data_IF_322021324501
#
_entry.id   IF_322021324501
#
_cell.length_a   1.000
_cell.length_b   1.000
_cell.length_c   1.000
_cell.angle_alpha   90.00
_cell.angle_beta   90.00
_cell.angle_gamma   90.00
#
_symmetry.space_group_name_H-M   'P 1'
#
loop_
_entity.id
_entity.type
_entity.pdbx_description
1 polymer ?
#
# COMPACT_ATOMS: atom_id res chain seq x y z
N UNK A 1 8.80 18.35 3.15
CA UNK A 1 10.08 18.64 2.22
C UNK A 1 11.09 18.46 1.81
N UNK A 2 11.80 18.22 0.44
CA UNK A 2 13.05 17.87 0.44
C UNK A 2 14.45 18.89 -0.16
N UNK A 3 15.60 18.85 0.13
CA UNK A 3 16.51 19.14 -0.62
C UNK A 3 16.83 18.96 -1.86
N UNK A 4 17.17 19.86 -2.82
CA UNK A 4 17.67 18.99 -4.40
C UNK A 4 18.36 18.30 -4.47
N UNK A 5 19.43 17.77 -3.29
CA UNK A 5 20.00 16.54 -3.41
C UNK A 5 19.21 15.71 -3.08
N UNK A 6 18.12 15.73 -2.36
CA UNK A 6 17.29 14.84 -2.25
C UNK A 6 17.25 14.12 -0.25
N UNK A 7 17.64 15.16 -0.15
CA UNK A 7 17.95 15.26 1.83
C UNK A 7 16.19 15.95 1.88
N UNK A 8 16.37 15.05 3.09
CA UNK A 8 15.05 15.00 4.04
C UNK A 8 14.97 16.57 5.01
N UNK A 9 14.12 17.66 4.53
CA UNK A 9 14.09 19.06 5.09
C UNK A 9 13.37 18.91 6.62
N UNK A 10 12.17 18.49 5.88
CA UNK A 10 10.80 18.65 7.24
C UNK A 10 9.86 17.90 6.94
N UNK A 11 9.15 16.49 7.93
CA UNK A 11 8.59 15.53 7.69
C UNK A 11 7.51 16.80 8.73
N UNK A 12 5.69 16.49 8.00
CA UNK A 12 4.61 16.85 8.88
C UNK A 12 3.40 16.05 7.87
N UNK A 13 2.70 15.47 9.38
CA UNK A 13 1.90 14.62 8.88
C UNK A 13 0.34 15.54 9.68
N UNK A 14 -0.79 15.98 9.24
CA UNK A 14 -1.72 16.06 9.70
C UNK A 14 -2.69 14.53 9.84
N UNK A 15 -2.63 14.85 11.32
CA UNK A 15 -3.59 13.68 11.99
C UNK A 15 -4.93 14.32 12.27
N UNK A 16 -6.03 12.96 12.80
CA UNK A 16 -6.84 13.04 13.65
C UNK A 16 -7.00 12.14 14.83
N UNK A 17 -7.46 12.70 15.59
CA UNK A 17 -7.36 11.65 16.61
C UNK A 17 -8.45 11.56 17.85
N UNK A 18 -9.08 10.60 18.70
CA UNK A 18 -10.30 11.06 19.41
C UNK A 18 -9.77 10.06 20.63
N UNK A 19 -10.72 10.09 21.80
CA UNK A 19 -10.24 9.43 23.53
C UNK A 19 -11.87 8.73 23.57
N UNK A 20 -11.79 7.72 24.36
CA UNK A 20 -12.71 7.41 24.84
C UNK A 20 -14.04 7.36 24.07
N UNK A 21 -15.09 7.57 24.16
CA UNK A 21 -16.70 7.53 23.61
C UNK A 21 -16.56 8.39 22.28
N UNK A 22 -15.81 9.33 21.79
CA UNK A 22 -15.37 10.26 20.71
C UNK A 22 -14.82 9.04 19.75
N UNK A 23 -14.44 8.14 20.34
CA UNK A 23 -13.70 7.03 18.72
C UNK A 23 -15.08 6.76 17.82
N UNK A 24 -16.51 7.06 18.36
CA UNK A 24 -17.98 6.58 18.15
C UNK A 24 -18.49 7.51 17.48
N UNK A 25 -17.74 8.56 17.47
CA UNK A 25 -18.28 9.91 16.41
C UNK A 25 -17.81 10.06 14.93
N UNK A 26 -17.93 10.75 14.14
CA UNK A 26 -17.35 10.95 12.89
C UNK A 26 -15.97 11.43 12.75
N UNK A 27 -15.31 10.91 12.67
CA UNK A 27 -13.95 11.42 11.79
C UNK A 27 -13.70 12.78 11.69
N UNK A 28 -14.70 13.52 10.99
CA UNK A 28 -14.53 14.76 10.85
C UNK A 28 -14.43 15.95 12.05
N UNK A 29 -15.21 15.29 13.47
CA UNK A 29 -14.94 15.73 14.98
C UNK A 29 -14.11 15.52 15.37
N UNK A 30 -13.23 14.78 15.21
CA UNK A 30 -12.05 14.36 15.95
C UNK A 30 -11.25 15.57 15.96
N UNK A 31 -10.80 15.66 17.02
CA UNK A 31 -9.29 16.70 17.06
C UNK A 31 -8.36 16.70 16.35
N UNK A 32 -7.65 17.70 15.62
CA UNK A 32 -6.58 17.77 14.53
C UNK A 32 -5.26 17.98 15.40
N UNK A 33 -4.11 17.48 15.08
CA UNK A 33 -2.61 17.56 15.32
C UNK A 33 -2.20 17.66 14.25
N UNK A 34 -0.95 18.58 14.11
CA UNK A 34 -0.27 18.48 12.86
C UNK A 34 1.30 17.99 13.37
N UNK A 35 1.65 16.89 13.24
CA UNK A 35 2.57 16.41 13.52
C UNK A 35 4.07 16.36 13.31
N UNK A 36 4.99 16.54 14.34
CA UNK A 36 5.95 16.93 13.45
C UNK A 36 7.22 15.96 14.11
N UNK A 37 8.11 15.65 13.23
CA UNK A 37 9.82 15.60 13.53
C UNK A 37 10.22 16.00 15.03
N UNK A 38 10.44 15.27 16.13
CA UNK A 38 10.74 15.36 17.38
C UNK A 38 9.55 16.69 17.90
N UNK A 39 8.40 16.67 17.82
CA UNK A 39 6.90 17.20 18.45
C UNK A 39 6.02 16.18 18.54
N UNK A 40 6.05 15.29 19.47
CA UNK A 40 5.30 14.08 19.08
C UNK A 40 3.43 14.64 20.29
N UNK A 41 2.75 13.98 19.31
CA UNK A 41 1.29 14.30 19.82
C UNK A 41 1.09 13.17 21.10
N UNK A 42 0.77 13.86 22.45
CA UNK A 42 0.47 13.11 23.93
C UNK A 42 -1.03 12.84 23.46
N UNK A 43 -1.40 11.66 23.89
CA UNK A 43 -2.40 11.27 24.12
C UNK A 43 -2.73 9.80 25.24
N UNK A 44 -3.65 10.17 26.41
CA UNK A 44 -4.01 9.28 27.64
C UNK A 44 -2.62 8.98 28.00
N UNK A 45 -1.34 9.57 28.07
CA UNK A 45 -0.08 9.19 28.56
C UNK A 45 0.86 8.62 27.58
N UNK A 46 0.58 8.21 26.69
CA UNK A 46 0.74 7.76 26.07
C UNK A 46 2.01 9.05 24.46
N UNK A 47 2.88 8.78 23.90
CA UNK A 47 3.33 9.67 22.82
C UNK A 47 3.53 8.82 21.49
N UNK A 48 2.98 9.87 20.41
CA UNK A 48 3.04 9.28 18.91
C UNK A 48 3.97 10.57 18.56
N UNK A 49 4.47 9.67 17.99
CA UNK A 49 6.06 9.97 17.24
C UNK A 49 5.97 9.76 15.55
N UNK A 50 6.70 11.17 14.79
CA UNK A 50 6.56 10.99 13.40
C UNK A 50 8.05 10.59 13.33
N UNK A 51 7.99 9.51 12.51
CA UNK A 51 9.19 8.63 12.38
C UNK A 51 9.75 8.65 11.26
N UNK A 52 8.66 8.78 10.24
CA UNK A 52 9.62 8.77 8.63
C UNK A 52 7.80 8.68 8.18
N UNK A 53 7.85 9.04 6.73
CA UNK A 53 7.15 9.14 5.51
C UNK A 53 7.40 7.59 4.51
N UNK A 54 6.11 7.42 3.91
CA UNK A 54 6.76 7.06 2.62
C UNK A 54 5.15 6.96 1.55
N UNK A 55 4.61 6.25 0.81
CA UNK A 55 4.06 5.96 -0.12
C UNK A 55 3.01 4.94 -0.26
N UNK A 56 1.63 5.49 -0.18
CA UNK A 56 0.55 4.68 -0.40
C UNK A 56 -0.23 4.72 -1.48
N UNK A 57 0.08 3.94 -2.77
CA UNK A 57 -0.55 3.49 -4.05
C UNK A 57 -1.93 3.12 -3.69
N UNK A 58 -2.87 3.60 -4.45
CA UNK A 58 -4.04 3.63 -4.26
C UNK A 58 -4.54 2.72 -6.19
N UNK A 59 -4.93 1.78 -5.69
CA UNK A 59 -5.48 0.77 -6.56
C UNK A 59 -6.33 0.55 -6.88
N UNK A 60 -7.45 0.60 -7.96
CA UNK A 60 -9.22 0.25 -8.77
C UNK A 60 -9.12 -0.78 -9.50
N UNK A 61 -9.63 -1.99 -8.87
CA UNK A 61 -9.80 -2.93 -9.77
C UNK A 61 -11.46 -3.01 -10.41
N UNK A 62 -11.49 -2.95 -11.74
CA UNK A 62 -13.10 -3.19 -12.07
C UNK A 62 -13.11 -5.18 -12.12
N UNK A 63 -14.12 -5.39 -11.96
CA UNK A 63 -14.59 -6.42 -12.38
C UNK A 63 -15.39 -6.79 -13.49
N UNK A 64 -15.44 -7.88 -14.17
CA UNK A 64 -16.55 -8.25 -15.54
C UNK A 64 -18.16 -7.94 -15.41
N UNK A 65 -18.52 -7.93 -13.67
CA UNK A 65 -19.57 -7.25 -13.94
C UNK A 65 -20.22 -6.01 -13.61
N UNK A 66 -19.19 -5.12 -13.71
CA UNK A 66 -19.69 -3.95 -13.51
C UNK A 66 -19.03 -3.15 -12.51
N UNK A 67 -18.47 -3.86 -10.84
CA UNK A 67 -17.92 -3.72 -10.08
C UNK A 67 -17.06 -3.14 -9.80
N UNK A 68 -16.57 -2.07 -9.08
CA UNK A 68 -15.55 -1.49 -8.77
C UNK A 68 -15.28 -1.84 -7.28
N UNK A 69 -13.89 -1.98 -6.94
CA UNK A 69 -13.14 -2.13 -5.60
C UNK A 69 -11.65 -1.27 -5.59
N UNK A 70 -11.63 -0.43 -4.82
CA UNK A 70 -10.55 0.61 -4.53
C UNK A 70 -9.87 0.02 -3.15
N UNK A 71 -8.91 -0.27 -3.22
CA UNK A 71 -7.90 -0.34 -1.98
C UNK A 71 -6.33 0.44 -2.13
N UNK A 72 -5.93 1.00 -1.04
CA UNK A 72 -4.82 1.74 -0.50
C UNK A 72 -3.95 1.01 0.46
N UNK A 73 -2.72 0.59 0.07
CA UNK A 73 -1.91 0.19 0.93
C UNK A 73 -0.54 0.88 0.61
N UNK A 74 0.05 0.59 2.12
CA UNK A 74 1.16 1.76 2.26
C UNK A 74 2.48 0.46 1.63
N UNK A 75 3.15 1.32 0.88
CA UNK A 75 4.28 -0.13 0.57
C UNK A 75 5.30 0.41 1.32
N UNK A 76 6.33 -0.36 1.51
CA UNK A 76 7.60 -0.19 2.06
C UNK A 76 8.79 0.20 1.61
N UNK A 77 9.43 1.17 1.69
CA UNK A 77 10.88 1.38 0.94
C UNK A 77 11.85 0.49 1.22
N UNK A 78 12.20 -0.06 -0.04
CA UNK A 78 12.85 -0.78 -0.49
C UNK A 78 14.68 -0.23 -0.62
N UNK A 79 14.10 0.88 -1.09
CA UNK A 79 15.86 1.94 -1.19
C UNK A 79 15.00 3.06 -0.22
N UNK A 80 15.67 3.29 1.05
CA UNK A 80 15.41 4.39 2.19
C UNK A 80 15.91 6.08 1.40
N UNK A 81 16.52 6.10 0.80
CA UNK A 81 17.37 7.31 -0.13
C UNK A 81 16.48 7.67 -1.45
N UNK A 82 16.19 7.19 -1.60
CA UNK A 82 15.06 7.55 -3.60
C UNK A 82 13.48 6.98 -2.94
N UNK A 83 13.23 6.45 -2.45
CA UNK A 83 11.78 5.43 -1.81
C UNK A 83 11.20 4.57 -3.23
N UNK A 84 12.27 4.11 -3.74
CA UNK A 84 11.95 2.64 -4.47
C UNK A 84 10.75 1.80 -3.59
N UNK A 85 9.73 1.71 -3.66
CA UNK A 85 8.85 0.96 -2.53
C UNK A 85 8.04 -0.47 -3.15
N UNK A 86 7.90 -1.18 -2.54
CA UNK A 86 7.20 -2.53 -2.61
C UNK A 86 5.82 -2.93 -1.51
N UNK A 87 4.77 -3.79 -2.05
CA UNK A 87 3.60 -3.93 -1.42
C UNK A 87 2.41 -4.62 -2.37
N UNK A 88 1.83 -5.24 -1.32
CA UNK A 88 0.91 -6.17 -2.24
C UNK A 88 -0.64 -5.94 -1.81
N UNK A 89 -1.44 -5.87 -2.86
CA UNK A 89 -2.49 -5.87 -2.37
C UNK A 89 -3.58 -6.87 -3.01
N UNK A 90 -4.70 -7.21 -2.55
CA UNK A 90 -5.49 -8.53 -2.27
C UNK A 90 -7.00 -8.43 -2.33
N UNK A 91 -7.51 -8.44 -3.73
CA UNK A 91 -8.89 -8.33 -3.67
C UNK A 91 -9.78 -9.45 -3.70
N UNK A 92 -10.92 -9.86 -3.39
CA UNK A 92 -11.89 -10.94 -3.25
C UNK A 92 -12.78 -10.50 -4.11
N UNK A 93 -13.16 -11.15 -5.43
CA UNK A 93 -14.44 -10.77 -6.55
C UNK A 93 -15.72 -10.53 -5.21
N UNK A 94 -16.35 -9.69 -5.84
CA UNK A 94 -17.65 -9.27 -5.50
C UNK A 94 -18.79 -10.61 -5.14
N UNK A 95 -19.19 -10.20 -3.99
CA UNK A 95 -19.91 -11.01 -3.44
C UNK A 95 -21.10 -11.18 -4.55
N UNK A 96 -21.57 -12.89 -4.81
CA UNK A 96 -22.69 -13.32 -5.54
C UNK A 96 -22.14 -13.82 -6.98
N UNK A 97 -20.93 -13.10 -7.43
CA UNK A 97 -20.56 -13.17 -8.64
C UNK A 97 -20.04 -14.81 -9.13
N UNK A 98 -19.71 -15.47 -7.81
CA UNK A 98 -20.00 -17.07 -8.10
C UNK A 98 -20.28 -17.29 -6.85
N UNK A 99 -21.03 -18.37 -7.60
CA UNK A 99 -22.16 -19.69 -6.35
C UNK A 99 -21.30 -19.96 -5.58
N UNK A 100 -20.30 -20.46 -5.75
CA UNK A 100 -19.49 -22.14 -4.87
C UNK A 100 -18.30 -20.93 -4.15
N UNK A 101 -18.07 -20.95 -3.41
CA UNK A 101 -16.99 -20.73 -2.65
C UNK A 101 -15.49 -20.90 -2.88
N UNK A 102 -15.61 -22.33 -3.55
CA UNK A 102 -14.07 -22.76 -3.86
C UNK A 102 -13.80 -21.92 -5.45
N UNK A 103 -14.71 -21.87 -5.77
CA UNK A 103 -14.40 -20.80 -7.17
C UNK A 103 -14.24 -20.08 -6.83
N UNK A 104 -15.03 -19.12 -6.28
CA UNK A 104 -14.45 -17.58 -5.71
C UNK A 104 -13.17 -17.75 -5.40
N UNK A 105 -12.38 -17.83 -4.55
CA UNK A 105 -11.14 -18.18 -3.97
C UNK A 105 -10.44 -18.44 -5.27
N UNK A 106 -10.17 -19.39 -6.38
CA UNK A 106 -9.69 -19.13 -7.71
C UNK A 106 -10.12 -18.09 -8.42
N UNK A 107 -10.84 -17.08 -7.85
CA UNK A 107 -10.70 -15.87 -8.68
C UNK A 107 -9.95 -14.77 -7.86
N UNK A 108 -9.26 -14.84 -6.79
CA UNK A 108 -9.31 -13.96 -6.05
C UNK A 108 -7.71 -13.01 -7.09
N UNK A 109 -7.61 -11.68 -6.85
CA UNK A 109 -6.55 -10.96 -7.29
C UNK A 109 -5.26 -10.65 -6.45
N UNK A 110 -4.05 -10.94 -6.91
CA UNK A 110 -3.07 -10.56 -6.15
C UNK A 110 -2.49 -9.46 -6.55
N UNK A 111 -2.22 -7.77 -6.60
CA UNK A 111 -1.13 -7.06 -7.09
C UNK A 111 -0.57 -6.81 -6.75
N UNK A 112 0.81 -7.80 -7.15
CA UNK A 112 2.77 -6.78 -6.42
C UNK A 112 2.85 -5.51 -7.15
N UNK A 113 2.53 -4.30 -6.68
CA UNK A 113 3.62 -3.60 -6.82
C UNK A 113 5.12 -2.97 -6.51
N UNK A 114 5.58 -2.16 -7.30
CA UNK A 114 7.27 -1.44 -7.24
C UNK A 114 5.95 0.04 -7.98
N UNK A 115 6.54 0.99 -7.04
CA UNK A 115 6.28 2.17 -6.68
C UNK A 115 7.80 3.01 -6.72
N UNK A 116 8.05 3.75 -7.48
CA UNK A 116 9.53 4.65 -8.03
C UNK A 116 8.44 6.09 -7.90
N UNK A 117 8.74 7.14 -6.56
CA UNK A 117 8.19 8.78 -6.73
C UNK A 117 9.07 9.55 -8.25
N UNK A 118 10.25 8.96 -8.42
CA UNK A 118 10.99 9.67 -9.92
C UNK A 118 11.48 8.79 -10.80
N UNK A 119 10.57 7.72 -11.27
CA UNK A 119 10.84 6.73 -12.26
C UNK A 119 12.12 7.03 -13.15
N UNK A 120 12.98 5.99 -13.33
CA UNK A 120 14.09 6.35 -14.46
C UNK A 120 13.91 4.50 -14.80
N UNK A 121 14.33 4.06 -16.13
CA UNK A 121 14.11 3.03 -16.64
C UNK A 121 15.98 2.81 -17.58
N UNK A 122 16.23 1.18 -16.55
CA UNK A 122 17.41 1.18 -17.68
C UNK A 122 17.38 -0.28 -17.90
N UNK A 123 17.71 -0.53 -19.13
CA UNK A 123 17.81 -1.58 -19.82
C UNK A 123 17.04 -1.71 -21.20
N UNK A 124 16.96 -2.73 -21.83
CA UNK A 124 16.22 -2.70 -23.35
C UNK A 124 14.67 -3.49 -22.70
N UNK A 125 14.59 -4.33 -24.05
CA UNK A 125 13.46 -5.34 -23.33
C UNK A 125 13.53 -6.20 -22.37
N UNK A 126 12.31 -5.52 -20.98
CA UNK A 126 12.63 -6.24 -19.26
C UNK A 126 13.34 -5.12 -18.98
N UNK A 127 12.90 -3.52 -18.76
CA UNK A 127 13.64 -2.09 -18.35
C UNK A 127 12.80 -2.61 -16.64
N UNK A 128 14.31 -2.14 -16.02
CA UNK A 128 14.50 -1.97 -14.78
C UNK A 128 13.93 -0.64 -14.27
N UNK A 129 13.29 -0.63 -13.36
CA UNK A 129 12.50 0.47 -13.07
C UNK A 129 13.34 0.79 -11.75
N UNK A 130 13.78 1.98 -11.48
CA UNK A 130 14.39 2.48 -10.43
C UNK A 130 13.92 3.74 -9.63
N UNK A 131 14.27 4.59 -8.63
CA UNK A 131 14.28 5.43 -8.80
C UNK A 131 15.57 6.82 -8.40
N UNK A 132 14.98 7.83 -8.96
CA UNK A 132 16.58 8.85 -8.65
C UNK A 132 15.93 9.92 -7.78
N UNK A 133 15.04 10.12 -6.98
CA UNK A 133 14.54 11.26 -6.37
C UNK A 133 13.29 10.86 -5.23
N UNK A 134 13.59 11.34 -3.87
CA UNK A 134 12.56 10.82 -3.19
C UNK A 134 11.07 11.67 -3.07
N UNK A 135 10.76 12.64 -3.90
CA UNK A 135 9.58 13.20 -4.10
C UNK A 135 9.25 12.69 -5.63
N UNK A 136 7.58 12.77 -5.61
CA UNK A 136 7.41 13.03 -6.53
C UNK A 136 7.45 13.79 -8.04
N UNK A 137 8.30 13.47 -9.02
CA UNK A 137 8.31 14.52 -9.68
C UNK A 137 8.48 13.91 -11.17
N UNK A 138 8.36 12.51 -11.22
CA UNK A 138 7.74 11.76 -12.34
C UNK A 138 7.76 10.17 -11.91
N UNK A 139 6.55 9.73 -11.09
CA UNK A 139 6.26 8.83 -10.63
C UNK A 139 6.40 7.57 -11.55
N UNK A 140 6.23 6.37 -11.49
CA UNK A 140 6.34 5.20 -11.80
C UNK A 140 5.70 4.41 -11.31
N UNK A 141 4.78 3.35 -11.56
CA UNK A 141 4.64 2.04 -11.16
C UNK A 141 4.93 0.72 -12.23
N UNK A 142 5.24 -0.44 -11.37
CA UNK A 142 5.62 -1.31 -12.24
C UNK A 142 4.32 -2.30 -11.33
N UNK A 143 3.95 -3.27 -11.98
CA UNK A 143 2.66 -4.54 -11.36
C UNK A 143 2.72 -6.20 -11.86
N UNK A 144 2.80 -6.22 -10.99
CA UNK A 144 2.50 -7.92 -11.44
C UNK A 144 1.35 -8.27 -11.00
N UNK A 145 0.21 -9.23 -11.99
CA UNK A 145 -0.66 -9.06 -11.64
C UNK A 145 -1.19 -10.84 -11.63
N UNK A 146 -1.66 -11.25 -10.42
CA UNK A 146 -1.56 -12.89 -9.99
C UNK A 146 -3.03 -12.50 -9.45
N UNK A 147 -3.89 -14.28 -10.64
CA UNK A 147 -5.42 -14.76 -10.06
C UNK A 147 -4.99 -16.20 -9.56
N UNK A 148 -5.95 -16.74 -8.53
CA UNK A 148 -5.70 -17.81 -7.99
C UNK A 148 -6.31 -17.51 -6.32
N UNK A 149 -6.21 -18.70 -5.82
CA UNK A 149 -5.96 -18.39 -4.03
C UNK A 149 -4.54 -17.40 -3.52
N UNK A 150 -5.25 -16.11 -2.97
CA UNK A 150 -4.34 -14.98 -2.57
C UNK A 150 -4.23 -15.76 -1.33
N UNK A 151 -4.80 -16.13 -0.37
CA UNK A 151 -4.68 -16.39 0.75
C UNK A 151 -5.92 -15.58 2.03
N UNK A 152 -7.22 -15.09 1.56
CA UNK A 152 -7.77 -14.09 1.87
C UNK A 152 -8.29 -14.80 2.82
N UNK A 153 -8.81 -16.35 2.46
CA UNK A 153 -9.91 -17.25 3.32
C UNK A 153 -9.17 -17.97 4.36
N UNK A 154 -7.48 -18.14 4.30
CA UNK A 154 -6.84 -18.85 5.39
C UNK A 154 -7.09 -18.75 6.86
N UNK A 155 -7.73 -17.78 7.35
CA UNK A 155 -7.66 -17.41 8.64
C UNK A 155 -6.45 -16.64 8.73
N UNK A 156 -5.66 -16.61 8.30
CA UNK A 156 -4.06 -16.01 8.42
C UNK A 156 -3.37 -14.83 8.11
N UNK A 157 -3.07 -13.64 8.64
CA UNK A 157 -2.69 -12.20 8.35
C UNK A 157 -1.52 -12.50 7.55
N UNK A 158 -2.14 -11.89 5.55
CA UNK A 158 -0.97 -12.23 5.20
C UNK A 158 0.27 -10.62 4.73
N UNK A 159 1.37 -10.74 4.60
CA UNK A 159 2.09 -10.04 4.57
C UNK A 159 1.15 -8.97 3.25
N UNK A 160 1.51 -7.26 3.82
CA UNK A 160 1.10 -6.27 2.59
C UNK A 160 2.04 -6.04 1.87
N UNK A 161 3.40 -6.87 1.79
CA UNK A 161 4.50 -5.90 1.24
C UNK A 161 5.19 -7.14 0.53
N UNK A 162 4.34 -8.62 0.44
CA UNK A 162 5.36 -9.75 0.06
C UNK A 162 4.43 -10.80 -0.75
N UNK A 163 4.32 -11.09 -1.48
CA UNK A 163 3.52 -12.49 -1.74
C UNK A 163 4.14 -13.56 -1.18
N UNK A 164 3.28 -14.71 -0.30
CA UNK A 164 3.96 -15.83 0.15
C UNK A 164 4.00 -16.75 -1.01
N UNK A 165 5.59 -16.60 -1.07
CA UNK A 165 6.37 -17.76 -2.33
C UNK A 165 5.57 -19.31 -2.58
N UNK A 166 5.44 -19.68 -1.65
CA UNK A 166 4.71 -21.03 -1.37
C UNK A 166 3.24 -21.08 -2.25
N UNK A 167 2.84 -19.84 -2.37
CA UNK A 167 1.11 -20.57 -3.19
C UNK A 167 1.29 -19.67 -4.38
N UNK A 168 2.50 -18.77 -4.82
CA UNK A 168 3.10 -19.06 -6.39
C UNK A 168 4.13 -20.48 -7.08
N UNK A 169 4.33 -21.66 -5.63
CA UNK A 169 5.26 -22.40 -6.34
C UNK A 169 4.16 -23.73 -6.41
N UNK A 170 3.08 -23.54 -5.67
CA UNK A 170 1.92 -24.29 -5.36
C UNK A 170 1.30 -24.68 -6.70
N UNK A 171 1.29 -23.39 -7.63
CA UNK A 171 0.11 -23.49 -8.78
C UNK A 171 -1.15 -22.60 -8.29
N UNK A 172 -1.47 -22.31 -6.99
CA UNK A 172 -3.05 -21.89 -6.44
C UNK A 172 -2.94 -20.01 -7.22
N UNK A 173 -1.54 -19.29 -7.17
CA UNK A 173 -1.68 -18.33 -7.27
C UNK A 173 -0.84 -18.04 -8.95
N UNK A 174 -1.56 -17.91 -10.47
CA UNK A 174 -0.78 -17.52 -11.28
C UNK A 174 -1.04 -16.36 -11.89
N UNK A 175 0.55 -15.75 -12.62
CA UNK A 175 0.79 -14.76 -13.03
C UNK A 175 -0.17 -14.48 -14.09
#
# INVERSE_FOLDING_TARGET
DYLPNGQAKMFTSDVRWAEGDQVFTDADEWEQYRLRVNHPLRIAGDRVYLQGHGYAPRFTVTWPNGESRTQMVQFRPDDPTFFLSSGVLRFDPPAGMYSDLFERRQKQLAIQGLFAPTAEFSGGEGDIMSSSFPAMRNPGVAIDVYRGNAGLDDGRGQSIYSLDPRLAHSGELQK
#
